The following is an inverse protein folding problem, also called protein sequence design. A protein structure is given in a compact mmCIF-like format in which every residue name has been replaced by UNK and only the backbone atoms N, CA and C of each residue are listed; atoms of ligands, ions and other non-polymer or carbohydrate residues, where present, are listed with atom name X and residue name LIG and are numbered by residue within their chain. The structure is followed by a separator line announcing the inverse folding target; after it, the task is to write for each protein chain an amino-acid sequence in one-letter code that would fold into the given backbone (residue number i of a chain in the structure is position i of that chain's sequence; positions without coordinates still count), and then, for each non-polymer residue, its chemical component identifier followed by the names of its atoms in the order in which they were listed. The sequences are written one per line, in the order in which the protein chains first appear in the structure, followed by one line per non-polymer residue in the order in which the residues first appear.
data_IF_176770125404
#
_entry.id   IF_176770125404
#
_cell.length_a   1.000
_cell.length_b   1.000
_cell.length_c   1.000
_cell.angle_alpha   90.00
_cell.angle_beta   90.00
_cell.angle_gamma   90.00
#
_symmetry.space_group_name_H-M   'P 1'
#
loop_
_entity.id
_entity.type
_entity.pdbx_description
1 polymer ?
#
# COMPACT_ATOMS: atom_id res chain seq x y z
N UNK A 1 17.15 -6.67 2.52
CA UNK A 1 15.40 -6.22 1.86
C UNK A 1 15.33 -7.38 0.41
N UNK A 2 15.49 -7.36 -0.21
CA UNK A 2 15.01 -8.52 -1.51
C UNK A 2 15.44 -9.74 -0.94
N UNK A 3 16.28 -10.35 -0.18
CA UNK A 3 16.22 -11.40 0.01
C UNK A 3 15.19 -11.98 0.87
N UNK A 4 14.74 -11.13 1.61
CA UNK A 4 13.23 -11.52 2.78
C UNK A 4 12.22 -11.45 2.18
N UNK A 5 11.92 -11.17 0.71
CA UNK A 5 10.88 -10.96 0.17
C UNK A 5 10.28 -12.72 -0.58
N UNK A 6 9.25 -12.63 -0.47
CA UNK A 6 8.58 -14.03 -1.62
C UNK A 6 8.67 -13.88 -2.75
N UNK A 7 9.64 -12.77 -3.09
CA UNK A 7 9.28 -12.34 -5.11
C UNK A 7 10.75 -12.10 -5.41
N UNK A 8 11.09 -12.93 -6.34
CA UNK A 8 12.82 -12.46 -6.92
C UNK A 8 12.63 -11.15 -7.33
N UNK A 9 13.62 -10.30 -7.01
CA UNK A 9 14.05 -8.83 -7.55
C UNK A 9 13.39 -8.79 -8.71
N UNK A 10 13.86 -9.23 -9.74
CA UNK A 10 13.47 -8.83 -10.73
C UNK A 10 11.95 -9.20 -11.41
N UNK A 11 11.01 -9.22 -10.54
CA UNK A 11 9.95 -9.43 -10.77
C UNK A 11 9.18 -8.32 -9.61
N UNK A 12 9.79 -8.14 -8.73
CA UNK A 12 8.94 -6.96 -7.92
C UNK A 12 9.51 -5.36 -8.77
N UNK A 13 10.58 -5.46 -9.67
CA UNK A 13 10.77 -4.53 -10.19
C UNK A 13 10.39 -4.62 -11.58
N UNK A 14 9.43 -5.04 -12.64
CA UNK A 14 8.43 -5.41 -13.29
C UNK A 14 8.74 -6.63 -14.02
N UNK A 15 9.25 -7.25 -14.04
CA UNK A 15 9.24 -8.74 -14.70
C UNK A 15 8.35 -9.42 -14.18
N UNK A 16 7.13 -9.96 -15.33
CA UNK A 16 5.89 -10.44 -14.89
C UNK A 16 5.98 -12.01 -14.92
N UNK A 17 5.76 -12.50 -13.90
CA UNK A 17 5.31 -13.94 -13.52
C UNK A 17 4.20 -14.10 -14.05
N UNK A 18 4.05 -15.18 -14.87
CA UNK A 18 2.54 -15.94 -15.74
C UNK A 18 2.35 -17.44 -14.55
N UNK A 19 1.44 -17.21 -14.27
CA UNK A 19 0.85 -18.91 -13.30
C UNK A 19 -0.59 -18.81 -13.47
N UNK A 20 -1.05 -20.11 -14.38
CA UNK A 20 -1.92 -20.31 -14.30
C UNK A 20 -3.27 -19.00 -15.17
N UNK A 21 -2.27 -18.76 -15.76
CA UNK A 21 -3.01 -17.47 -16.92
C UNK A 21 -3.28 -16.08 -16.18
N UNK A 22 -2.52 -16.18 -14.83
CA UNK A 22 -2.77 -14.87 -13.98
C UNK A 22 -1.43 -14.38 -14.23
N UNK A 23 -1.27 -12.92 -14.74
CA UNK A 23 0.37 -12.47 -14.32
C UNK A 23 0.25 -11.52 -13.14
N UNK A 24 1.36 -11.31 -12.65
CA UNK A 24 2.09 -10.85 -11.22
C UNK A 24 3.24 -10.10 -11.70
N UNK A 25 3.03 -9.46 -11.00
CA UNK A 25 4.24 -8.34 -11.02
C UNK A 25 4.34 -7.33 -9.76
N UNK A 26 5.43 -6.74 -9.14
CA UNK A 26 5.46 -5.70 -7.69
C UNK A 26 4.70 -6.69 -6.22
N UNK A 27 4.80 -6.17 -5.77
CA UNK A 27 4.27 -6.84 -4.47
C UNK A 27 2.61 -6.60 -4.35
N UNK A 28 1.81 -7.86 -4.63
CA UNK A 28 0.72 -7.60 -3.60
C UNK A 28 0.86 -7.61 -2.48
N UNK A 29 -0.65 -7.27 -1.47
CA UNK A 29 -1.20 -7.28 -0.40
C UNK A 29 -0.20 -8.07 0.72
N UNK A 30 -0.03 -9.12 0.13
CA UNK A 30 0.34 -10.61 0.63
C UNK A 30 1.59 -10.25 0.97
N UNK A 31 2.88 -10.27 -0.32
CA UNK A 31 3.79 -10.12 -0.33
C UNK A 31 4.45 -8.52 0.47
N UNK A 32 3.13 -7.82 0.77
CA UNK A 32 4.01 -6.79 1.08
C UNK A 32 4.49 -6.96 2.79
N UNK A 33 2.85 -7.92 3.19
CA UNK A 33 3.05 -8.14 4.93
C UNK A 33 3.61 -9.27 4.80
N UNK A 34 4.44 -10.15 3.97
CA UNK A 34 5.37 -10.85 4.55
C UNK A 34 6.88 -10.25 4.46
N UNK A 35 7.07 -9.44 3.85
CA UNK A 35 8.38 -8.54 3.65
C UNK A 35 8.37 -7.85 4.93
N UNK A 36 7.42 -6.63 5.18
CA UNK A 36 7.36 -6.40 6.36
C UNK A 36 7.56 -6.83 7.62
N UNK A 37 7.23 -8.36 7.35
CA UNK A 37 6.83 -9.32 9.29
C UNK A 37 8.26 -9.84 9.05
N UNK A 38 9.32 -10.01 7.97
CA UNK A 38 10.19 -10.65 8.08
C UNK A 38 11.27 -9.90 8.58
N UNK A 39 11.41 -8.49 8.23
CA UNK A 39 12.07 -7.51 8.92
C UNK A 39 11.71 -7.49 10.78
N UNK A 40 10.89 -8.21 11.51
CA UNK A 40 10.37 -8.03 12.46
C UNK A 40 9.58 -6.91 13.12
N UNK A 41 8.60 -6.45 11.62
CA UNK A 41 7.49 -5.97 12.38
C UNK A 41 6.23 -6.13 12.10
N UNK A 42 5.25 -5.76 13.28
CA UNK A 42 3.65 -6.42 13.33
C UNK A 42 2.97 -6.06 12.69
N UNK A 43 2.82 -6.48 11.61
CA UNK A 43 1.70 -6.28 10.93
C UNK A 43 0.20 -6.21 10.77
N UNK A 44 -0.91 -5.51 10.79
CA UNK A 44 -1.71 -5.51 10.48
C UNK A 44 -2.73 -5.42 8.72
N UNK A 45 -2.54 -6.22 8.48
CA UNK A 45 -2.73 -6.20 6.72
C UNK A 45 -4.92 -6.25 6.62
N UNK A 46 -4.90 -5.23 6.12
CA UNK A 46 -6.79 -4.99 5.86
C UNK A 46 -7.05 -4.49 4.32
N UNK A 47 -7.44 -6.01 3.60
CA UNK A 47 -8.31 -6.01 2.61
C UNK A 47 -9.63 -5.38 2.54
N UNK A 48 -9.52 -4.26 1.83
CA UNK A 48 -10.92 -3.74 1.52
C UNK A 48 -12.05 -4.53 1.00
N UNK A 49 -12.95 -5.21 1.46
CA UNK A 49 -13.66 -5.66 -0.11
C UNK A 49 -15.11 -4.80 0.28
N UNK A 50 -16.05 -3.81 1.12
CA UNK A 50 -16.98 -3.69 0.80
C UNK A 50 -16.48 -1.71 1.78
N UNK A 51 -17.62 -1.18 1.89
CA UNK A 51 -18.05 0.14 2.44
C UNK A 51 -18.43 0.48 3.59
N UNK A 52 -18.91 -0.91 3.96
CA UNK A 52 -19.58 -0.74 4.71
C UNK A 52 -19.64 -0.37 6.31
N UNK A 53 -17.92 0.05 7.21
CA UNK A 53 -17.77 0.28 7.87
C UNK A 53 -16.56 1.27 7.49
N UNK A 54 -16.77 1.95 6.77
CA UNK A 54 -15.85 3.54 6.31
C UNK A 54 -15.56 4.35 7.02
N UNK A 55 -16.56 4.37 7.95
CA UNK A 55 -16.33 5.58 9.04
C UNK A 55 -14.93 4.90 10.11
N UNK A 56 -15.45 3.32 10.63
CA UNK A 56 -14.78 2.54 11.61
C UNK A 56 -13.03 2.23 11.05
N UNK A 57 -13.30 2.31 9.61
CA UNK A 57 -11.60 2.19 8.76
C UNK A 57 -10.76 3.64 9.46
N UNK A 58 -11.98 4.64 8.45
CA UNK A 58 -10.92 6.12 8.74
C UNK A 58 -10.45 6.29 10.54
N UNK A 59 -11.58 6.07 11.21
CA UNK A 59 -11.03 5.98 12.75
C UNK A 59 -9.48 5.24 13.06
N UNK A 60 -9.69 3.90 12.41
CA UNK A 60 -8.59 3.17 12.99
C UNK A 60 -7.04 3.67 12.23
N UNK A 61 -7.33 4.30 10.92
CA UNK A 61 -6.39 4.91 9.93
C UNK A 61 -6.01 6.20 10.91
N UNK A 62 -6.67 7.20 10.86
CA UNK A 62 -6.53 8.48 11.68
C UNK A 62 -5.60 7.90 13.36
N UNK A 63 -5.93 6.70 13.78
CA UNK A 63 -5.34 6.70 15.23
C UNK A 63 -4.28 6.24 15.14
N UNK A 64 -3.79 5.13 13.77
CA UNK A 64 -2.55 4.89 13.79
C UNK A 64 -1.56 5.84 13.38
N UNK A 65 -2.04 6.88 11.85
CA UNK A 65 -1.03 7.72 11.54
C UNK A 65 -0.32 9.04 13.01
N UNK A 66 -1.63 8.90 13.72
CA UNK A 66 -1.35 9.54 15.42
C UNK A 66 -0.63 9.02 16.15
N UNK A 67 -0.09 7.85 16.28
CA UNK A 67 0.94 7.16 16.93
C UNK A 67 2.18 6.80 16.58
N UNK A 68 3.18 7.21 17.44
CA UNK A 68 4.49 7.53 17.10
C UNK A 68 5.02 6.29 16.50
N UNK A 69 5.09 5.41 17.07
CA UNK A 69 5.24 3.87 16.38
C UNK A 69 4.80 3.08 15.44
N UNK A 70 3.55 3.89 14.79
CA UNK A 70 2.74 3.06 14.21
C UNK A 70 2.99 4.22 12.71
N UNK A 71 2.30 3.01 11.39
CA UNK A 71 2.46 3.73 10.17
C UNK A 71 1.54 2.87 9.38
N UNK A 72 0.71 3.72 8.25
CA UNK A 72 0.03 3.40 7.27
C UNK A 72 0.30 3.21 6.18
N UNK A 73 0.35 1.72 5.17
CA UNK A 73 0.70 2.12 4.44
C UNK A 73 -0.42 1.71 3.21
N UNK A 74 -1.22 2.18 2.14
CA UNK A 74 -2.24 2.00 1.46
C UNK A 74 -1.57 1.42 0.33
N UNK A 75 -2.48 0.57 -0.25
CA UNK A 75 -2.49 -0.18 -1.75
C UNK A 75 -3.83 0.56 -2.47
N UNK A 76 -3.61 1.32 -3.58
CA UNK A 76 -4.69 1.93 -3.93
C UNK A 76 -4.67 1.64 -5.65
N UNK A 77 -5.74 1.79 -6.26
CA UNK A 77 -5.79 2.18 -7.97
C UNK A 77 -5.59 3.57 -8.10
N UNK A 78 -4.38 4.05 -8.89
CA UNK A 78 -4.56 5.12 -9.27
C UNK A 78 -5.56 5.70 -10.10
N UNK A 79 -5.95 5.21 -10.66
CA UNK A 79 -7.06 5.77 -11.97
C UNK A 79 -8.48 6.70 -11.32
N UNK A 80 -8.69 5.70 -9.74
CA UNK A 80 -9.92 6.20 -9.14
C UNK A 80 -9.45 7.25 -8.22
N UNK A 81 -8.30 8.08 -8.18
CA UNK A 81 -7.86 9.44 -7.87
C UNK A 81 -7.75 10.18 -8.71
N UNK A 82 -8.59 9.80 -10.18
CA UNK A 82 -7.82 10.68 -11.56
C UNK A 82 -6.48 10.48 -12.16
N UNK A 83 -5.45 10.48 -11.38
CA UNK A 83 -4.19 9.91 -11.38
C UNK A 83 -3.68 8.43 -12.83
N UNK A 84 -2.71 8.88 -13.39
CA UNK A 84 -2.47 7.91 -14.52
C UNK A 84 -1.50 6.58 -13.86
N UNK A 85 -2.18 5.18 -14.33
CA UNK A 85 -1.12 4.14 -13.96
C UNK A 85 -1.94 3.20 -13.09
N UNK A 86 -1.64 2.21 -12.69
CA UNK A 86 -2.17 0.83 -12.38
C UNK A 86 -2.38 0.87 -10.42
N UNK A 87 -2.47 -0.27 -9.90
CA UNK A 87 -2.06 -0.27 -8.82
C UNK A 87 -0.48 0.43 -7.89
N UNK A 88 -0.84 0.87 -6.56
CA UNK A 88 0.37 1.61 -6.34
C UNK A 88 0.08 1.67 -4.57
N UNK A 89 1.78 1.72 -3.87
CA UNK A 89 1.52 1.48 -2.53
C UNK A 89 2.34 2.91 -2.03
N UNK A 90 1.63 3.39 -1.33
CA UNK A 90 1.99 4.89 -0.70
C UNK A 90 2.09 4.57 1.29
N UNK A 91 3.02 5.17 1.76
CA UNK A 91 2.67 5.88 3.01
C UNK A 91 1.60 6.50 3.06
N UNK A 92 0.35 6.77 3.97
CA UNK A 92 -0.45 7.25 4.44
C UNK A 92 -0.05 8.22 5.75
N UNK A 93 0.15 9.70 5.86
CA UNK A 93 0.68 10.46 6.86
C UNK A 93 0.26 11.04 7.24
N UNK A 94 -0.63 11.94 6.90
CA UNK A 94 -1.76 12.59 7.45
C UNK A 94 -2.89 12.69 7.54
N UNK A 95 -4.27 13.40 8.23
CA UNK A 95 -5.41 13.38 7.56
C UNK A 95 -6.25 15.43 8.03
N UNK A 96 -6.15 15.74 7.19
CA UNK A 96 -7.39 16.76 7.30
C UNK A 96 -8.45 16.56 7.55
N UNK A 97 -9.00 17.48 9.12
CA UNK A 97 -9.96 17.32 9.50
C UNK A 97 -11.16 18.04 8.89
N UNK A 98 -10.36 19.46 8.35
CA UNK A 98 -11.27 20.29 7.81
C UNK A 98 -12.07 19.81 6.12
N UNK A 99 -10.82 19.22 5.26
CA UNK A 99 -11.40 19.04 4.13
C UNK A 99 -11.50 17.31 3.58
N UNK A 100 -11.91 16.76 5.00
CA UNK A 100 -11.90 15.16 5.21
C UNK A 100 -10.80 14.49 4.49
N UNK A 101 -9.81 14.60 3.97
CA UNK A 101 -8.92 14.64 3.20
C UNK A 101 -7.53 13.87 4.19
N UNK A 102 -6.73 12.80 2.95
CA UNK A 102 -5.69 12.13 3.74
C UNK A 102 -4.58 12.34 2.73
N UNK A 103 -3.39 12.64 3.56
CA UNK A 103 -2.08 12.96 2.46
C UNK A 103 -1.05 11.57 2.52
N UNK A 104 -1.47 11.36 0.69
CA UNK A 104 -0.41 10.24 0.74
C UNK A 104 0.64 10.87 -0.14
N UNK A 105 2.28 10.52 0.70
CA UNK A 105 3.24 10.20 0.35
C UNK A 105 3.23 9.81 -0.86
N UNK A 106 3.12 10.21 -2.02
CA UNK A 106 3.37 8.85 -3.12
C UNK A 106 4.77 9.18 -3.46
N UNK A 107 5.24 7.80 -3.73
CA UNK A 107 6.45 7.21 -3.63
C UNK A 107 6.76 7.31 -4.97
N UNK A 108 6.40 7.55 -6.17
CA UNK A 108 6.76 7.65 -7.72
C UNK A 108 7.13 9.04 -8.06
N UNK A 109 8.26 8.96 -7.76
CA UNK A 109 9.42 10.13 -7.84
C UNK A 109 9.22 10.35 -9.89
N UNK A 110 8.61 9.48 -10.36
CA UNK A 110 8.90 9.81 -11.89
C UNK A 110 8.27 10.31 -12.91
N UNK A 111 7.36 11.55 -11.95
CA UNK A 111 6.14 11.93 -12.74
C UNK A 111 5.93 13.57 -12.79
N UNK A 112 7.15 14.38 -12.61
CA UNK A 112 7.07 15.53 -12.41
C UNK A 112 8.35 16.05 -13.08
N UNK A 113 8.27 16.14 -14.38
CA UNK A 113 8.88 16.61 -15.23
C UNK A 113 8.27 17.01 -16.56
#
# INVERSE_FOLDING_TARGET
MVNLSPKAKINIFGKRIIENGLQDYGLNLNDEKMLLTALDLQVKKVHVTSLDHIEKMKKEIISSINESDSYVIINYLRISLGQSGGGHFSPLVAWDKSSDSFFIMDVSNTKYN
#
